data_IF_033009471502
#
_entry.id   IF_033009471502
#
_cell.length_a   1.000
_cell.length_b   1.000
_cell.length_c   1.000
_cell.angle_alpha   90.00
_cell.angle_beta   90.00
_cell.angle_gamma   90.00
#
_symmetry.space_group_name_H-M   'P 1'
#
loop_
_entity.id
_entity.type
_entity.pdbx_description
1 polymer ?
#
# COMPACT_ATOMS: atom_id res chain seq x y z
N UNK A 1 -11.35 -4.98 7.72
CA UNK A 1 -11.60 -6.51 6.93
C UNK A 1 -11.03 -6.86 5.69
N UNK A 2 -11.69 -5.45 5.00
CA UNK A 2 -11.46 -6.15 3.44
C UNK A 2 -10.04 -6.05 2.71
N UNK A 3 -8.93 -5.34 3.26
CA UNK A 3 -8.10 -6.25 2.94
C UNK A 3 -6.83 -7.01 3.83
N UNK A 4 -7.68 -7.03 4.69
CA UNK A 4 -7.57 -8.72 5.65
C UNK A 4 -8.01 -9.89 5.01
N UNK A 5 -9.24 -10.07 4.35
CA UNK A 5 -9.79 -11.48 3.24
C UNK A 5 -9.06 -10.90 2.14
N UNK A 6 -8.25 -10.47 1.89
CA UNK A 6 -7.84 -10.32 0.55
C UNK A 6 -6.18 -10.36 0.62
N UNK A 7 -5.49 -10.35 1.18
CA UNK A 7 -3.76 -10.49 2.02
C UNK A 7 -3.61 -11.31 2.63
N UNK A 8 -4.39 -11.95 4.08
CA UNK A 8 -3.91 -12.22 5.15
C UNK A 8 -3.36 -14.02 4.62
N UNK A 9 -3.59 -14.52 3.42
CA UNK A 9 -3.65 -15.39 3.13
C UNK A 9 -2.88 -16.05 2.23
N UNK A 10 -2.04 -14.96 2.08
CA UNK A 10 -1.04 -15.26 1.01
C UNK A 10 0.46 -15.18 0.96
N UNK A 11 0.91 -16.57 0.64
CA UNK A 11 2.59 -17.06 0.90
C UNK A 11 3.58 -16.24 0.71
N UNK A 12 3.03 -15.01 0.43
CA UNK A 12 4.22 -14.45 0.02
C UNK A 12 4.00 -12.60 -0.09
N UNK A 13 4.53 -11.77 0.07
CA UNK A 13 4.31 -10.52 0.46
C UNK A 13 3.70 -10.05 -0.81
N UNK A 14 2.45 -9.42 -0.78
CA UNK A 14 2.51 -8.43 -1.86
C UNK A 14 1.94 -7.01 -1.56
N UNK A 15 2.42 -6.33 -2.64
CA UNK A 15 2.39 -4.59 -2.48
C UNK A 15 1.32 -4.61 -3.57
N UNK A 16 -0.18 -3.80 -2.86
CA UNK A 16 -0.99 -3.44 -3.40
C UNK A 16 -1.75 -2.11 -2.96
N UNK A 17 -2.73 -1.51 -4.12
CA UNK A 17 -3.02 -0.07 -4.31
C UNK A 17 -4.36 -0.17 -4.10
N UNK A 18 -5.19 0.46 -3.09
CA UNK A 18 -6.18 0.69 -3.60
C UNK A 18 -6.52 2.21 -3.91
N UNK A 19 -7.05 2.26 -5.48
CA UNK A 19 -7.24 3.63 -5.83
C UNK A 19 -8.69 4.23 -5.60
N UNK A 20 -8.65 5.45 -5.46
CA UNK A 20 -9.91 6.06 -4.94
C UNK A 20 -10.18 7.56 -6.16
N UNK A 21 -11.46 7.78 -5.94
CA UNK A 21 -11.90 9.27 -6.46
C UNK A 21 -11.59 10.04 -5.63
N UNK A 22 -12.36 11.53 -5.79
CA UNK A 22 -12.29 12.81 -5.06
C UNK A 22 -12.85 12.50 -3.54
N UNK A 23 -13.89 11.91 -3.74
CA UNK A 23 -14.93 11.65 -2.82
C UNK A 23 -14.64 10.13 -1.93
N UNK A 24 -13.13 9.77 -2.28
CA UNK A 24 -13.12 8.87 -1.89
C UNK A 24 -13.92 6.88 -2.05
N UNK A 25 -13.98 7.26 -3.24
CA UNK A 25 -14.70 5.68 -3.64
C UNK A 25 -13.92 5.15 -4.42
N UNK A 26 -13.98 3.82 -4.38
CA UNK A 26 -13.11 2.55 -4.86
C UNK A 26 -12.95 3.02 -6.25
N UNK A 27 -12.13 3.17 -6.84
CA UNK A 27 -12.03 2.91 -8.75
C UNK A 27 -11.72 1.75 -8.73
N UNK A 28 -10.20 0.83 -8.01
CA UNK A 28 -9.71 -0.19 -8.52
C UNK A 28 -9.18 -0.68 -7.07
N UNK A 29 -8.52 -1.85 -7.00
CA UNK A 29 -8.04 -2.45 -6.23
C UNK A 29 -6.90 -3.34 -7.16
N UNK A 30 -5.66 -3.05 -6.81
CA UNK A 30 -4.50 -4.07 -7.96
C UNK A 30 -3.55 -3.74 -6.75
N UNK A 31 -2.87 -5.83 -6.98
CA UNK A 31 -1.93 -6.41 -6.59
C UNK A 31 -0.77 -5.77 -7.86
N UNK A 32 0.15 -4.73 -7.07
CA UNK A 32 1.04 -4.37 -8.13
C UNK A 32 2.38 -4.93 -8.45
N UNK A 33 2.70 -5.42 -7.00
CA UNK A 33 3.92 -6.15 -6.79
C UNK A 33 3.87 -7.53 -5.50
N UNK A 34 4.72 -8.81 -6.62
CA UNK A 34 4.26 -10.10 -5.59
C UNK A 34 6.01 -10.03 -5.28
N UNK A 35 6.10 -9.65 -4.25
CA UNK A 35 7.68 -10.14 -3.54
C UNK A 35 8.16 -11.77 -3.13
N UNK A 36 9.20 -11.31 -2.74
CA UNK A 36 9.90 -13.12 -2.17
C UNK A 36 9.04 -13.05 -0.46
N UNK A 37 9.99 -14.42 -0.06
CA UNK A 37 9.83 -14.14 1.73
C UNK A 37 10.52 -13.09 2.21
N UNK A 38 11.33 -12.60 1.48
CA UNK A 38 12.58 -11.70 2.10
C UNK A 38 12.15 -9.67 2.02
N UNK A 39 10.65 -9.56 0.65
CA UNK A 39 10.00 -8.37 0.50
C UNK A 39 9.99 -8.32 -1.01
N UNK A 40 8.98 -7.57 -1.24
CA UNK A 40 8.48 -7.32 -2.90
C UNK A 40 9.87 -5.57 -2.91
N UNK A 41 10.15 -5.60 -3.78
CA UNK A 41 10.97 -4.77 -4.62
C UNK A 41 9.81 -4.05 -5.49
N UNK A 42 9.46 -2.65 -4.93
CA UNK A 42 8.42 -1.78 -4.93
C UNK A 42 9.26 -0.59 -5.69
N UNK A 43 8.82 -0.52 -7.54
CA UNK A 43 8.82 0.79 -8.13
C UNK A 43 7.92 1.69 -7.70
N UNK A 44 8.48 3.33 -7.16
CA UNK A 44 7.32 4.28 -7.56
C UNK A 44 6.93 4.69 -8.82
N UNK A 45 7.12 4.43 -9.97
CA UNK A 45 7.16 4.48 -11.22
C UNK A 45 5.52 4.02 -11.83
N UNK A 46 5.91 2.36 -11.59
CA UNK A 46 4.74 1.85 -11.58
C UNK A 46 3.66 2.02 -11.06
N UNK A 47 3.92 2.82 -9.82
CA UNK A 47 2.53 3.36 -8.68
C UNK A 47 2.11 4.34 -9.42
N UNK A 48 2.74 5.45 -9.91
CA UNK A 48 2.54 6.46 -10.58
C UNK A 48 1.62 5.86 -11.50
N UNK A 49 2.27 5.17 -12.32
CA UNK A 49 1.80 5.02 -14.03
C UNK A 49 0.19 4.18 -13.88
N UNK A 50 0.48 3.96 -12.64
CA UNK A 50 -1.21 3.24 -12.60
C UNK A 50 -2.33 3.81 -11.64
N UNK A 51 -1.89 5.02 -11.02
CA UNK A 51 -2.36 5.96 -10.35
C UNK A 51 -3.41 7.15 -11.17
N UNK A 52 -2.21 7.18 -12.37
CA UNK A 52 -2.73 8.16 -13.70
C UNK A 52 -3.94 7.47 -14.33
N UNK A 53 -3.40 6.21 -14.70
CA UNK A 53 -4.13 4.97 -15.70
C UNK A 53 -5.68 5.21 -14.76
N UNK A 54 -5.62 5.32 -13.57
CA UNK A 54 -7.26 4.88 -12.74
C UNK A 54 -7.93 6.05 -12.61
N UNK A 55 -6.84 7.28 -13.10
CA UNK A 55 -7.87 8.33 -12.68
C UNK A 55 -7.61 9.17 -11.22
N UNK A 56 -7.26 7.86 -10.11
CA UNK A 56 -6.76 8.20 -8.72
C UNK A 56 -6.56 9.71 -8.40
N UNK A 57 -7.48 9.71 -7.59
CA UNK A 57 -6.84 11.28 -6.83
C UNK A 57 -6.66 10.94 -5.15
N UNK A 58 -6.89 9.72 -4.74
CA UNK A 58 -6.30 8.95 -4.19
C UNK A 58 -6.14 7.88 -3.82
N UNK A 59 -4.79 7.27 -2.83
CA UNK A 59 -4.48 6.10 -2.92
C UNK A 59 -4.37 5.56 -1.62
N UNK A 60 -4.81 4.61 -0.99
CA UNK A 60 -4.24 3.48 -0.10
C UNK A 60 -3.52 2.82 -0.44
N UNK A 61 -2.07 2.53 0.34
CA UNK A 61 -0.93 1.61 -0.19
C UNK A 61 -1.46 -0.09 0.78
N UNK A 62 -0.97 -1.10 0.51
CA UNK A 62 -1.19 -2.27 1.74
C UNK A 62 0.05 -2.97 0.97
N UNK A 63 0.16 -3.76 2.40
CA UNK A 63 1.04 -5.08 2.07
C UNK A 63 1.19 -6.19 2.78
N UNK A 64 1.34 -7.28 3.16
CA UNK A 64 0.52 -8.14 4.00
C UNK A 64 2.49 -8.22 4.46
N UNK A 65 2.74 -9.00 5.67
CA UNK A 65 3.71 -9.90 6.10
C UNK A 65 2.94 -11.22 6.15
N UNK A 66 3.90 -11.99 5.53
CA UNK A 66 3.69 -13.73 5.66
C UNK A 66 4.06 -14.02 7.36
N UNK A 67 4.79 -13.30 8.12
CA UNK A 67 5.72 -14.07 9.47
C UNK A 67 4.18 -13.40 9.80
N UNK A 68 3.11 -13.19 9.52
CA UNK A 68 2.00 -12.27 10.92
C UNK A 68 2.22 -11.26 11.72
N UNK A 69 3.40 -10.52 11.80
CA UNK A 69 3.49 -9.36 12.44
C UNK A 69 3.61 -8.09 11.60
N UNK A 70 2.57 -7.18 12.14
CA UNK A 70 2.46 -6.40 11.48
C UNK A 70 3.26 -4.64 11.43
N UNK A 71 4.38 -4.94 12.30
CA UNK A 71 5.17 -4.17 12.49
C UNK A 71 5.71 -3.75 11.41
N UNK A 72 5.83 -1.83 11.12
CA UNK A 72 7.01 -1.71 9.64
C UNK A 72 8.33 -2.03 9.72
N UNK A 73 8.91 -2.34 8.73
CA UNK A 73 9.99 -2.56 8.58
C UNK A 73 10.85 -0.78 8.81
N UNK A 74 12.19 -1.02 8.54
CA UNK A 74 12.49 0.62 8.46
C UNK A 74 12.47 1.13 6.61
N UNK A 75 12.45 -0.50 5.91
CA UNK A 75 12.52 -0.31 4.29
C UNK A 75 10.86 0.11 4.25
N UNK A 76 9.95 -0.27 4.86
CA UNK A 76 8.92 -0.24 4.92
C UNK A 76 8.12 1.44 5.03
N UNK A 77 8.77 2.01 6.10
CA UNK A 77 8.40 3.38 6.19
C UNK A 77 9.54 4.13 5.38
N UNK A 78 10.74 4.02 4.64
CA UNK A 78 11.63 4.78 3.55
C UNK A 78 10.47 4.53 1.98
N UNK A 79 9.57 3.32 1.74
CA UNK A 79 8.98 2.99 0.99
C UNK A 79 7.49 4.24 0.84
N UNK A 80 7.22 3.89 2.07
CA UNK A 80 5.92 5.00 2.05
C UNK A 80 6.42 6.21 1.97
N UNK A 81 7.32 6.71 2.67
CA UNK A 81 7.55 8.08 2.28
C UNK A 81 7.84 8.61 0.89
N UNK A 82 8.78 7.65 0.03
CA UNK A 82 9.24 7.70 -1.35
C UNK A 82 8.03 7.68 -2.11
N UNK A 83 6.91 6.96 -2.15
CA UNK A 83 5.72 6.70 -2.45
C UNK A 83 4.58 8.15 -2.15
N UNK A 84 5.06 8.67 -1.29
CA UNK A 84 4.17 9.61 -0.48
C UNK A 84 4.38 10.89 -1.69
N UNK A 85 5.94 11.18 -1.15
CA UNK A 85 6.43 12.31 -2.33
C UNK A 85 6.74 12.23 -3.71
N UNK A 86 6.48 11.12 -4.02
CA UNK A 86 5.99 10.58 -5.74
C UNK A 86 4.79 11.03 -5.97
N UNK A 87 3.97 10.93 -5.28
CA UNK A 87 2.18 10.71 -5.59
C UNK A 87 1.71 12.52 -5.39
N UNK A 88 2.46 12.72 -4.52
CA UNK A 88 2.00 14.23 -3.87
C UNK A 88 2.75 15.20 -5.73
N UNK A 89 3.88 15.04 -6.63
CA UNK A 89 4.11 15.81 -7.51
C UNK A 89 3.18 15.40 -8.58
N UNK A 90 1.87 14.47 -8.68
CA UNK A 90 0.91 14.48 -9.41
C UNK A 90 -0.46 14.61 -8.79
N UNK A 91 -0.20 15.46 -7.84
CA UNK A 91 -1.42 15.47 -7.00
C UNK A 91 -2.71 14.43 -6.59
N UNK A 92 -2.09 13.11 -5.92
CA UNK A 92 -2.76 12.10 -5.88
C UNK A 92 -2.04 12.18 -4.45
N UNK A 93 -3.08 12.26 -3.19
CA UNK A 93 -2.65 11.68 -2.08
C UNK A 93 -3.19 10.21 -1.42
N UNK A 94 -2.00 10.12 -0.51
CA UNK A 94 -1.88 8.40 0.08
C UNK A 94 -2.24 8.97 1.44
N UNK A 95 -3.64 8.34 1.58
CA UNK A 95 -4.49 8.28 2.92
C UNK A 95 -3.74 7.59 4.01
N UNK A 96 -2.99 6.76 3.65
CA UNK A 96 -2.79 5.18 4.80
C UNK A 96 -1.72 4.78 3.72
N UNK A 97 -1.11 3.90 4.77
CA UNK A 97 -0.37 2.54 4.09
C UNK A 97 -0.82 1.28 5.65
N UNK A 98 -1.41 0.63 5.16
CA UNK A 98 -2.22 -0.78 5.92
C UNK A 98 -1.05 -1.94 5.69
N UNK A 99 -0.62 -2.21 6.75
CA UNK A 99 0.01 -3.57 6.85
C UNK A 99 -0.91 -4.37 7.43
N UNK A 100 -0.70 -5.72 6.71
CA UNK A 100 -1.34 -6.83 7.42
C UNK A 100 -0.93 -7.87 7.32
N UNK A 101 -0.72 -8.81 9.07
CA UNK A 101 -0.48 -9.49 9.77
C UNK A 101 -1.55 -10.57 10.08
N UNK A 102 -1.50 -11.32 10.84
CA UNK A 102 -2.50 -12.38 11.79
C UNK A 102 -3.40 -11.76 12.58
N UNK A 103 -2.82 -10.39 13.40
CA UNK A 103 -3.99 -9.83 13.87
C UNK A 103 -4.94 -8.34 13.12
N UNK A 104 -4.85 -7.52 13.50
CA UNK A 104 -5.48 -6.13 13.07
C UNK A 104 -4.78 -5.76 12.18
N UNK A 105 -4.94 -5.39 11.13
CA UNK A 105 -3.76 -4.41 10.58
C UNK A 105 -3.63 -2.78 10.64
N UNK A 106 -2.68 -2.82 10.61
CA UNK A 106 -1.47 -1.54 11.02
C UNK A 106 -1.70 -0.44 9.94
N UNK A 107 -2.63 0.64 10.94
CA UNK A 107 -2.34 1.71 9.83
C UNK A 107 -1.31 2.40 10.51
N UNK A 108 0.13 2.34 9.06
CA UNK A 108 0.81 3.47 9.34
C UNK A 108 0.34 5.56 9.83
N UNK A 109 -0.65 5.58 9.17
CA UNK A 109 -0.94 6.87 9.14
C UNK A 109 -1.29 7.04 10.81
N UNK A 110 -1.76 6.53 11.61
CA UNK A 110 -2.35 6.21 12.74
C UNK A 110 -1.44 6.04 14.18
N UNK A 111 -0.11 5.34 13.63
CA UNK A 111 1.36 5.22 14.40
C UNK A 111 1.90 6.65 13.92
N UNK A 112 1.59 7.69 13.46
CA UNK A 112 2.04 8.89 13.19
C UNK A 112 3.52 8.33 11.90
N UNK A 113 3.70 7.81 11.09
CA UNK A 113 4.85 6.97 10.14
C UNK A 113 4.72 7.59 8.98
N UNK A 114 3.53 8.60 8.60
CA UNK A 114 3.50 9.39 7.33
C UNK A 114 3.15 10.48 7.03
#
# INVERSE_FOLDING_TARGET
DYLKARLRHEPHELFACLFLDSKHRVLAFEVLFHGTIDGASVYPRQVVKRALAQNAAAVILTHNHPSGVAEPSQADRQLTRKLTDALALIDVRVLDHFIVGDGEPLSMAECGWM
#
